data_IF_383982261353
#
_entry.id   IF_383982261353
#
_cell.length_a   1.000
_cell.length_b   1.000
_cell.length_c   1.000
_cell.angle_alpha   90.00
_cell.angle_beta   90.00
_cell.angle_gamma   90.00
#
_symmetry.space_group_name_H-M   'P 1'
#
loop_
_entity.id
_entity.type
_entity.pdbx_description
1 polymer ?
#
# COMPACT_ATOMS: atom_id res chain seq x y z
N UNK A 1 8.18 -18.46 -2.91
CA UNK A 1 7.32 -17.13 -3.19
C UNK A 1 7.20 -16.04 -2.20
N UNK A 2 6.82 -16.09 -1.03
CA UNK A 2 6.87 -14.88 -0.43
C UNK A 2 8.41 -14.06 -0.08
N UNK A 3 9.17 -14.47 -0.04
CA UNK A 3 10.81 -13.49 -0.40
C UNK A 3 10.56 -12.54 -1.75
N UNK A 4 9.96 -13.20 -2.60
CA UNK A 4 10.18 -12.66 -3.90
C UNK A 4 8.91 -11.49 -3.74
N UNK A 5 7.96 -11.68 -3.22
CA UNK A 5 7.06 -10.56 -3.19
C UNK A 5 7.61 -9.37 -1.87
N UNK A 6 8.10 -9.95 -0.64
CA UNK A 6 8.57 -9.19 0.20
C UNK A 6 9.76 -7.81 0.11
N UNK A 7 10.27 -8.11 -0.80
CA UNK A 7 11.96 -7.98 -1.55
C UNK A 7 11.58 -7.11 -2.51
N UNK A 8 11.03 -7.32 -4.03
CA UNK A 8 10.19 -6.68 -5.14
C UNK A 8 11.07 -7.27 -5.89
N UNK A 9 12.61 -7.55 -6.10
CA UNK A 9 13.33 -7.96 -6.68
C UNK A 9 14.42 -8.86 -5.86
N UNK A 10 14.94 -9.90 -5.95
CA UNK A 10 15.97 -10.22 -5.19
C UNK A 10 16.42 -11.60 -5.66
N UNK A 11 18.54 -11.58 -5.53
CA UNK A 11 19.18 -12.71 -6.40
C UNK A 11 18.53 -13.59 -5.63
N UNK A 12 19.08 -14.91 -6.47
CA UNK A 12 18.85 -16.86 -5.52
C UNK A 12 19.99 -16.36 -4.30
N UNK A 13 21.43 -15.48 -4.63
CA UNK A 13 22.05 -15.81 -3.32
C UNK A 13 21.55 -15.21 -1.85
N UNK A 14 20.82 -14.30 -2.29
CA UNK A 14 19.75 -13.86 -0.91
C UNK A 14 18.80 -14.60 -0.67
N UNK A 15 18.54 -14.69 -1.30
CA UNK A 15 17.50 -16.32 -0.74
C UNK A 15 17.94 -17.43 -0.28
N UNK A 16 19.38 -17.75 -0.83
CA UNK A 16 19.60 -18.51 0.08
C UNK A 16 20.42 -18.57 1.09
N UNK A 17 20.72 -17.21 1.34
CA UNK A 17 21.36 -16.75 3.07
C UNK A 17 20.32 -16.31 3.69
N UNK A 18 18.94 -15.85 3.77
CA UNK A 18 17.77 -16.19 4.23
C UNK A 18 17.50 -17.08 4.89
N UNK A 19 17.28 -18.40 3.68
CA UNK A 19 16.20 -19.52 3.28
C UNK A 19 17.47 -20.87 4.68
N UNK A 20 19.01 -20.71 4.37
CA UNK A 20 20.30 -21.61 4.71
C UNK A 20 19.94 -22.23 4.12
N UNK A 21 19.54 -22.17 2.64
CA UNK A 21 19.79 -22.84 1.62
C UNK A 21 20.64 -23.04 0.67
N UNK A 22 21.66 -23.65 -0.25
CA UNK A 22 22.31 -23.93 -1.14
C UNK A 22 21.74 -23.02 -1.90
N UNK A 23 22.62 -22.17 -3.46
CA UNK A 23 22.22 -21.15 -4.32
C UNK A 23 21.44 -22.50 -5.05
N UNK A 24 22.37 -23.25 -5.70
CA UNK A 24 21.73 -24.02 -7.01
C UNK A 24 20.46 -25.10 -6.71
N UNK A 25 20.09 -24.96 -5.22
CA UNK A 25 18.41 -25.62 -4.91
C UNK A 25 17.82 -24.19 -5.17
N UNK A 26 17.85 -22.95 -4.60
CA UNK A 26 16.92 -22.10 -5.05
C UNK A 26 16.91 -21.97 -6.16
N UNK A 27 18.13 -21.84 -7.35
CA UNK A 27 17.72 -21.77 -8.78
C UNK A 27 16.87 -22.82 -9.10
N UNK A 28 17.04 -24.34 -9.40
CA UNK A 28 16.48 -24.96 -9.62
C UNK A 28 14.61 -24.57 -8.94
N UNK A 29 14.47 -24.23 -7.95
CA UNK A 29 13.13 -23.75 -7.58
C UNK A 29 12.25 -22.56 -8.26
N UNK A 30 13.44 -21.41 -8.57
CA UNK A 30 13.48 -20.38 -9.07
C UNK A 30 12.79 -20.19 -10.58
N UNK A 31 13.82 -21.28 -11.56
CA UNK A 31 13.47 -22.30 -13.16
C UNK A 31 11.91 -22.55 -13.13
N UNK A 32 11.97 -23.22 -11.81
CA UNK A 32 10.21 -24.14 -12.42
C UNK A 32 9.15 -22.94 -11.73
N UNK A 33 9.58 -21.96 -11.07
CA UNK A 33 8.94 -20.69 -10.90
C UNK A 33 8.82 -19.92 -12.60
N UNK A 34 9.84 -20.05 -12.94
CA UNK A 34 9.86 -19.26 -14.37
C UNK A 34 9.03 -20.34 -15.16
N UNK A 35 9.34 -21.55 -15.37
CA UNK A 35 8.73 -22.20 -16.56
C UNK A 35 6.59 -22.14 -16.12
N UNK A 36 6.43 -21.59 -15.27
CA UNK A 36 5.07 -21.78 -14.64
C UNK A 36 4.78 -20.40 -14.71
N UNK A 37 5.70 -19.67 -15.13
CA UNK A 37 4.86 -18.12 -15.29
C UNK A 37 4.89 -17.11 -14.53
N UNK A 38 5.20 -17.72 -13.33
CA UNK A 38 4.94 -16.97 -11.85
C UNK A 38 5.80 -16.48 -11.59
N UNK A 39 6.99 -16.66 -11.80
CA UNK A 39 8.28 -15.51 -12.29
C UNK A 39 8.90 -14.89 -13.11
N UNK A 40 9.75 -13.84 -13.00
CA UNK A 40 10.39 -13.83 -13.70
C UNK A 40 12.04 -13.17 -13.47
N UNK A 41 13.17 -13.52 -14.37
CA UNK A 41 14.52 -13.11 -14.26
C UNK A 41 14.80 -11.71 -15.32
N UNK A 42 15.39 -11.24 -14.05
CA UNK A 42 15.47 -9.34 -14.66
C UNK A 42 16.96 -9.41 -14.65
N UNK A 43 17.73 -8.79 -15.16
CA UNK A 43 18.95 -7.99 -15.34
C UNK A 43 19.21 -7.73 -13.90
N UNK A 44 20.25 -7.69 -13.10
CA UNK A 44 20.40 -6.38 -12.31
C UNK A 44 21.12 -4.56 -13.09
N UNK A 45 20.40 -4.07 -12.22
CA UNK A 45 20.59 -2.29 -12.50
C UNK A 45 22.31 -2.50 -12.47
N UNK A 46 22.96 -1.85 -12.95
CA UNK A 46 24.49 -0.80 -13.22
C UNK A 46 24.77 -0.44 -11.34
N UNK A 47 23.74 -0.20 -11.03
CA UNK A 47 23.98 0.38 -9.75
C UNK A 47 24.10 -0.95 -8.35
N UNK A 48 23.23 -1.72 -8.93
CA UNK A 48 23.20 -3.06 -8.09
C UNK A 48 24.29 -3.87 -8.12
N UNK A 49 24.97 -3.70 -8.59
CA UNK A 49 26.44 -4.53 -9.01
C UNK A 49 27.03 -4.38 -7.65
N UNK A 50 27.28 -5.49 -7.30
CA UNK A 50 28.06 -5.99 -5.99
C UNK A 50 29.60 -6.96 -6.56
N UNK A 51 30.54 -5.51 -6.85
CA UNK A 51 31.97 -6.75 -7.17
C UNK A 51 32.51 -6.61 -8.67
N UNK A 52 33.39 -7.62 -9.09
CA UNK A 52 33.48 -8.37 -10.34
C UNK A 52 32.87 -9.20 -11.07
N UNK A 53 32.32 -9.47 -11.84
CA UNK A 53 32.04 -10.26 -12.57
C UNK A 53 30.27 -10.22 -13.31
N UNK A 54 29.73 -11.17 -14.39
CA UNK A 54 28.84 -10.94 -14.56
C UNK A 54 27.59 -10.62 -13.66
N UNK A 55 26.76 -9.91 -13.81
CA UNK A 55 25.79 -9.31 -13.07
C UNK A 55 25.04 -10.30 -12.35
N UNK A 56 24.48 -10.48 -11.14
CA UNK A 56 23.63 -11.26 -10.59
C UNK A 56 21.95 -11.76 -11.47
N UNK A 57 21.70 -12.59 -11.61
CA UNK A 57 20.31 -12.42 -12.06
C UNK A 57 19.43 -12.05 -11.03
N UNK A 58 18.76 -11.34 -11.06
CA UNK A 58 17.34 -10.90 -10.09
C UNK A 58 16.21 -11.30 -10.53
N UNK A 59 15.12 -12.03 -9.33
CA UNK A 59 13.71 -12.73 -10.15
C UNK A 59 12.87 -11.69 -9.15
N UNK A 60 11.87 -11.60 -9.75
CA UNK A 60 10.71 -11.73 -8.98
C UNK A 60 9.36 -12.04 -9.43
N UNK A 61 8.26 -12.20 -8.73
CA UNK A 61 6.58 -12.53 -9.45
C UNK A 61 6.56 -11.67 -10.33
N UNK A 62 6.11 -12.15 -11.26
CA UNK A 62 4.86 -12.08 -12.05
C UNK A 62 3.58 -11.72 -11.94
N UNK A 63 3.00 -10.89 -12.66
CA UNK A 63 1.14 -10.56 -12.04
C UNK A 63 0.63 -11.74 -11.89
N UNK A 64 0.88 -12.80 -12.61
CA UNK A 64 0.07 -14.73 -12.62
C UNK A 64 0.81 -14.83 -11.05
N UNK A 65 2.06 -14.72 -10.91
CA UNK A 65 2.49 -15.74 -9.94
C UNK A 65 2.34 -14.91 -8.10
N UNK A 66 1.68 -13.28 -8.60
CA UNK A 66 0.93 -12.98 -7.35
C UNK A 66 -0.06 -13.02 -7.28
N UNK A 67 -0.86 -13.19 -7.99
CA UNK A 67 -2.31 -14.21 -7.85
C UNK A 67 -1.62 -15.39 -7.63
N UNK A 68 -2.33 -16.70 -7.62
CA UNK A 68 -1.78 -17.84 -7.01
C UNK A 68 -1.55 -18.03 -5.36
N UNK A 69 -1.14 -16.83 -4.89
CA UNK A 69 -0.35 -17.08 -3.42
C UNK A 69 -0.87 -16.95 -2.28
N UNK A 70 -2.64 -16.03 -2.38
CA UNK A 70 -3.70 -15.95 -1.30
C UNK A 70 -5.39 -16.23 -2.03
N UNK A 71 -5.48 -17.23 -2.78
CA UNK A 71 -6.98 -17.07 -3.02
C UNK A 71 -7.83 -17.99 -2.08
N UNK A 72 -7.30 -19.18 -1.87
CA UNK A 72 -8.11 -19.68 -0.63
C UNK A 72 -9.06 -19.08 0.05
N UNK A 73 -8.52 -18.17 1.08
CA UNK A 73 -8.82 -17.70 2.38
C UNK A 73 -9.64 -16.41 1.57
N UNK A 74 -8.91 -15.49 0.17
CA UNK A 74 -10.04 -14.57 -0.59
C UNK A 74 -10.99 -14.88 -0.77
N UNK A 75 -11.13 -16.22 -1.95
CA UNK A 75 -12.48 -16.49 -2.25
C UNK A 75 -13.28 -17.18 -1.34
N UNK A 76 -13.38 -17.40 0.12
CA UNK A 76 -14.11 -17.71 1.53
C UNK A 76 -14.67 -16.49 1.78
N UNK A 77 -13.66 -15.32 2.38
CA UNK A 77 -14.21 -14.55 2.21
C UNK A 77 -15.06 -13.77 1.61
N UNK A 78 -14.76 -13.39 0.11
CA UNK A 78 -15.81 -12.95 -0.97
C UNK A 78 -17.19 -13.79 -0.51
N UNK A 79 -16.97 -15.21 -0.91
CA UNK A 79 -18.46 -15.88 -0.51
C UNK A 79 -18.88 -15.83 0.53
N UNK A 80 -18.46 -15.46 1.85
CA UNK A 80 -18.96 -14.94 2.77
C UNK A 80 -19.98 -13.70 3.04
N UNK A 81 -19.29 -12.27 2.01
CA UNK A 81 -19.30 -11.01 2.17
C UNK A 81 -20.66 -11.31 0.91
N UNK A 82 -20.64 -12.14 -0.02
CA UNK A 82 -21.54 -12.37 -0.89
C UNK A 82 -22.95 -12.84 0.10
N UNK A 83 -23.06 -13.59 0.76
CA UNK A 83 -23.93 -14.62 1.41
C UNK A 83 -24.01 -13.30 2.29
N UNK A 84 -23.27 -12.42 3.28
CA UNK A 84 -24.08 -11.32 3.58
C UNK A 84 -24.67 -10.24 2.95
N UNK A 85 -24.34 -9.90 1.74
CA UNK A 85 -25.24 -9.28 0.75
C UNK A 85 -26.56 -9.68 0.88
N UNK A 86 -26.35 -11.05 0.45
CA UNK A 86 -27.78 -11.81 -0.16
C UNK A 86 -28.90 -12.01 1.42
N UNK A 87 -28.48 -11.96 2.54
CA UNK A 87 -28.96 -11.83 4.01
C UNK A 87 -29.47 -10.68 4.20
N UNK A 88 -28.84 -9.77 4.27
CA UNK A 88 -28.65 -8.50 5.00
C UNK A 88 -29.02 -6.77 4.19
N UNK A 89 -28.46 -7.62 2.48
CA UNK A 89 -28.68 -6.12 1.84
C UNK A 89 -27.39 -5.33 1.60
N UNK A 90 -27.43 -4.18 0.98
CA UNK A 90 -25.98 -3.20 1.20
C UNK A 90 -25.97 -2.63 1.89
N UNK A 91 -26.71 -2.43 3.17
CA UNK A 91 -26.70 -1.78 4.59
C UNK A 91 -25.79 -2.68 5.06
N UNK A 92 -25.66 -4.07 5.03
CA UNK A 92 -24.81 -5.21 6.14
C UNK A 92 -23.92 -4.80 5.63
N UNK A 93 -23.16 -4.88 4.51
CA UNK A 93 -22.24 -4.69 3.33
C UNK A 93 -21.05 -3.88 4.24
N UNK A 94 -22.13 -2.20 4.12
CA UNK A 94 -21.62 -0.95 4.49
C UNK A 94 -21.12 -0.88 5.90
N UNK A 95 -22.18 -1.73 6.92
CA UNK A 95 -22.53 -1.90 7.97
C UNK A 95 -20.70 -2.76 8.70
N UNK A 96 -20.74 -3.61 7.53
CA UNK A 96 -19.49 -4.88 7.93
C UNK A 96 -18.21 -3.99 7.87
N UNK A 97 -17.97 -3.03 6.32
CA UNK A 97 -16.60 -2.21 6.13
C UNK A 97 -16.75 -1.57 7.15
N UNK A 98 -17.37 -0.23 7.61
CA UNK A 98 -17.55 0.34 8.54
C UNK A 98 -17.29 -0.57 9.98
N UNK A 99 -17.59 -1.18 10.61
CA UNK A 99 -16.93 -1.96 11.66
C UNK A 99 -15.29 -2.60 11.53
N UNK A 100 -15.21 -2.92 10.69
CA UNK A 100 -14.24 -4.02 10.10
C UNK A 100 -12.84 -2.54 10.30
N UNK A 101 -13.22 -1.40 9.70
CA UNK A 101 -12.04 -0.10 9.70
C UNK A 101 -12.03 0.53 10.95
N UNK A 102 -12.82 0.60 11.65
CA UNK A 102 -13.39 1.13 13.12
C UNK A 102 -12.19 -0.06 13.85
N UNK A 103 -12.14 -0.66 13.62
CA UNK A 103 -11.48 -1.99 14.03
C UNK A 103 -9.59 -1.86 14.11
N UNK A 104 -9.64 -0.91 13.25
CA UNK A 104 -7.96 -0.81 13.19
C UNK A 104 -7.90 0.62 13.59
N UNK A 105 -9.00 1.81 12.78
CA UNK A 105 -8.21 3.04 12.91
C UNK A 105 -9.04 3.86 14.33
N UNK A 106 -10.19 3.22 15.12
CA UNK A 106 -10.91 3.90 15.82
C UNK A 106 -10.16 4.45 17.39
N UNK A 107 -8.95 3.03 17.35
CA UNK A 107 -7.85 3.52 18.06
C UNK A 107 -7.08 4.37 18.16
N UNK A 108 -6.58 5.01 17.04
CA UNK A 108 -5.83 6.01 16.96
C UNK A 108 -6.48 7.44 17.00
N UNK A 109 -5.61 8.04 17.27
CA UNK A 109 -5.73 9.44 18.27
C UNK A 109 -5.86 9.94 16.65
N UNK A 110 -6.63 10.96 16.79
CA UNK A 110 -6.89 12.18 15.46
C UNK A 110 -6.20 13.03 15.49
N UNK A 111 -5.69 14.40 14.13
CA UNK A 111 -4.96 15.47 14.50
C UNK A 111 -5.53 15.78 15.43
N UNK A 112 -4.54 16.53 16.09
CA UNK A 112 -5.12 17.52 17.38
C UNK A 112 -5.65 18.95 17.21
N UNK A 113 -5.08 19.42 15.98
CA UNK A 113 -5.40 20.73 15.54
C UNK A 113 -5.08 20.37 13.87
N UNK A 114 -6.04 21.73 13.02
CA UNK A 114 -5.48 21.70 11.10
C UNK A 114 -4.14 21.86 11.23
N UNK A 115 -3.08 21.94 11.96
CA UNK A 115 -1.98 22.25 11.92
C UNK A 115 -1.20 21.62 10.95
N UNK A 116 -0.53 21.47 9.94
CA UNK A 116 -0.11 20.46 9.10
C UNK A 116 1.29 19.46 9.80
N UNK A 117 1.73 19.76 10.70
CA UNK A 117 2.20 18.89 11.51
C UNK A 117 1.79 18.22 12.45
N UNK A 118 0.74 18.15 13.01
CA UNK A 118 -0.48 17.43 13.72
C UNK A 118 -0.93 16.35 12.51
N UNK A 119 -1.50 16.77 11.32
CA UNK A 119 -2.29 16.22 10.04
C UNK A 119 -1.30 15.11 9.86
N UNK A 120 0.45 15.54 9.64
CA UNK A 120 1.04 14.89 9.15
C UNK A 120 1.34 13.52 10.53
N UNK A 121 1.71 14.05 11.50
CA UNK A 121 1.68 13.09 12.45
C UNK A 121 -0.05 12.50 12.89
N UNK A 122 -0.72 12.58 12.59
CA UNK A 122 -2.01 11.70 12.39
C UNK A 122 -2.01 10.78 11.17
N UNK A 123 -1.62 11.31 10.10
CA UNK A 123 -1.27 10.28 8.68
C UNK A 123 -0.54 9.30 9.08
N UNK A 124 0.77 9.59 10.17
CA UNK A 124 1.67 8.25 10.94
C UNK A 124 1.28 7.04 11.23
N UNK A 125 0.49 7.72 12.28
CA UNK A 125 0.03 7.09 12.73
C UNK A 125 -1.38 6.07 12.32
N UNK A 126 -2.18 6.75 11.26
CA UNK A 126 -3.13 6.07 10.42
C UNK A 126 -1.83 5.05 9.88
N UNK A 127 -1.13 5.15 8.91
CA UNK A 127 0.04 4.29 7.91
C UNK A 127 0.73 3.00 9.37
N UNK A 128 1.03 3.56 10.32
CA UNK A 128 0.89 2.34 11.59
C UNK A 128 -0.01 1.56 11.88
N UNK A 129 -1.18 1.84 11.78
CA UNK A 129 -2.09 1.21 12.18
C UNK A 129 -2.54 0.02 11.28
N UNK A 130 -2.52 0.78 10.26
CA UNK A 130 -2.41 0.07 8.50
C UNK A 130 -1.93 -1.17 8.88
N UNK A 131 -0.54 -0.77 9.19
CA UNK A 131 0.48 -1.78 9.36
C UNK A 131 0.04 -3.02 9.69
N UNK A 132 0.07 -2.44 11.40
CA UNK A 132 0.17 -4.04 12.31
C UNK A 132 -1.40 -4.27 11.97
N UNK A 133 -2.86 -4.10 11.01
CA UNK A 133 -3.46 -4.62 10.66
C UNK A 133 -3.26 -5.26 9.13
N UNK A 134 -2.13 -5.98 9.11
CA UNK A 134 -1.54 -6.59 7.83
C UNK A 134 -1.34 -5.58 6.33
N UNK A 135 -1.66 -4.51 5.91
CA UNK A 135 -1.34 -3.74 5.28
C UNK A 135 -0.09 -3.49 5.69
N UNK A 136 0.46 -3.07 4.22
CA UNK A 136 2.31 -2.03 3.83
C UNK A 136 2.29 -0.81 3.94
N UNK A 137 2.47 -0.19 4.81
CA UNK A 137 1.59 1.67 4.28
C UNK A 137 2.79 2.29 4.76
N UNK A 138 3.20 3.57 4.18
CA UNK A 138 3.83 4.56 4.63
C UNK A 138 3.39 5.88 4.47
N UNK A 139 3.90 7.05 5.19
CA UNK A 139 3.86 8.39 4.48
C UNK A 139 4.87 8.78 3.59
N UNK A 140 4.16 10.08 2.86
CA UNK A 140 5.43 10.71 2.02
C UNK A 140 4.86 12.36 1.98
N UNK A 141 5.72 13.29 1.99
CA UNK A 141 4.98 14.66 1.87
C UNK A 141 5.60 14.62 0.59
N UNK A 142 4.38 15.35 -0.02
CA UNK A 142 4.44 15.66 -1.61
C UNK A 142 4.37 17.09 -1.52
N UNK A 143 5.57 17.25 -2.47
CA UNK A 143 5.39 18.93 -3.02
C UNK A 143 4.60 19.28 -4.64
N UNK A 144 4.15 20.23 -5.14
CA UNK A 144 3.11 20.36 -5.82
C UNK A 144 2.15 21.51 -6.05
N UNK A 145 0.83 21.81 -6.96
CA UNK A 145 0.67 23.11 -6.72
C UNK A 145 -0.62 22.69 -5.79
N UNK A 146 -0.88 21.64 -5.21
CA UNK A 146 -1.56 20.95 -3.76
C UNK A 146 -0.39 20.57 -2.83
N UNK A 147 0.00 21.41 -1.96
CA UNK A 147 1.10 20.65 -1.08
C UNK A 147 0.20 19.56 0.02
N UNK A 148 0.71 18.81 0.92
CA UNK A 148 0.04 17.79 0.98
C UNK A 148 1.29 16.23 1.61
N UNK A 149 0.81 16.07 2.24
CA UNK A 149 1.34 14.31 3.28
C UNK A 149 0.41 12.91 2.23
N UNK A 150 1.06 11.94 1.73
CA UNK A 150 0.41 10.66 0.74
C UNK A 150 0.98 9.40 2.21
N UNK A 151 -0.75 8.92 2.02
CA UNK A 151 -0.69 7.44 2.95
C UNK A 151 -0.79 6.41 1.57
N UNK A 152 0.13 5.60 1.20
CA UNK A 152 0.49 4.82 0.50
C UNK A 152 0.29 3.23 0.99
N UNK A 153 -0.80 2.49 0.66
CA UNK A 153 -0.55 0.91 1.13
C UNK A 153 -0.63 0.41 -0.57
N UNK A 154 1.37 -0.29 -0.10
CA UNK A 154 1.66 -1.00 -1.23
C UNK A 154 1.31 -2.81 -0.67
N UNK A 155 0.63 -3.02 0.26
CA UNK A 155 -0.26 -4.51 0.17
C UNK A 155 -1.58 -3.99 0.85
N UNK A 156 -2.84 -4.66 0.70
CA UNK A 156 -4.00 -4.64 0.93
C UNK A 156 -4.56 -6.03 1.04
N UNK A 157 -4.42 -6.29 2.67
CA UNK A 157 -4.86 -7.79 2.66
C UNK A 157 -6.85 -8.19 2.42
N UNK A 158 -7.22 -6.97 1.77
CA UNK A 158 -8.55 -7.53 0.92
C UNK A 158 -9.13 -6.82 -0.24
N UNK A 159 -7.04 -6.80 -0.85
CA UNK A 159 -7.84 -5.92 -2.58
C UNK A 159 -8.86 -6.77 -3.29
N UNK A 160 -8.49 -8.17 -2.89
CA UNK A 160 -9.64 -9.48 -3.98
C UNK A 160 -10.81 -9.23 -3.35
N UNK A 161 -11.09 -9.17 -2.21
CA UNK A 161 -12.64 -9.17 -2.02
C UNK A 161 -13.03 -7.68 -1.97
N UNK A 162 -12.25 -6.55 -2.28
CA UNK A 162 -12.32 -5.09 -2.13
C UNK A 162 -12.81 -5.08 -4.09
N UNK A 163 -12.05 -6.11 -4.81
CA UNK A 163 -12.41 -5.94 -6.38
C UNK A 163 -14.23 -6.09 -6.55
N UNK A 164 -15.09 -6.80 -5.43
CA UNK A 164 -16.39 -6.89 -5.44
C UNK A 164 -16.97 -6.13 -4.74
N UNK A 165 -16.64 -5.71 -3.37
CA UNK A 165 -16.98 -5.34 -2.32
C UNK A 165 -16.44 -3.59 -1.74
N UNK A 166 -16.50 -2.64 -2.82
CA UNK A 166 -15.89 -1.43 -3.07
C UNK A 166 -16.19 -0.78 -1.51
N UNK A 167 -17.45 -0.89 -0.99
CA UNK A 167 -17.56 -0.17 0.27
C UNK A 167 -16.46 -0.71 1.33
N UNK A 168 -15.63 -1.75 1.15
CA UNK A 168 -14.80 -1.43 2.13
C UNK A 168 -13.19 -0.51 1.72
N UNK A 169 -13.13 -0.31 0.43
CA UNK A 169 -12.46 0.97 0.21
C UNK A 169 -12.76 2.10 0.64
N UNK A 170 -13.96 2.92 0.55
CA UNK A 170 -15.17 3.53 0.19
C UNK A 170 -14.95 3.72 2.50
N UNK A 171 -15.37 2.77 2.70
CA UNK A 171 -15.48 3.03 4.69
C UNK A 171 -13.54 3.29 5.14
N UNK A 172 -12.55 2.58 4.50
CA UNK A 172 -11.44 3.23 4.75
C UNK A 172 -11.14 4.83 4.35
N UNK A 173 -11.65 5.18 3.44
CA UNK A 173 -11.21 6.67 2.81
C UNK A 173 -12.12 7.59 3.83
N UNK A 174 -13.23 7.17 4.28
CA UNK A 174 -14.11 8.02 5.05
C UNK A 174 -13.63 7.48 6.77
N UNK A 175 -12.90 6.56 7.34
CA UNK A 175 -12.25 6.53 8.15
C UNK A 175 -10.82 7.42 8.57
N UNK A 176 -9.98 7.38 7.25
CA UNK A 176 -9.37 8.15 7.45
C UNK A 176 -9.49 9.68 7.25
N UNK A 177 -10.52 10.26 6.60
CA UNK A 177 -10.75 11.55 6.91
C UNK A 177 -11.19 12.00 8.02
N UNK A 178 -11.90 11.22 8.67
CA UNK A 178 -12.35 11.51 10.30
C UNK A 178 -11.04 11.59 11.66
N UNK A 179 -10.15 10.72 11.31
CA UNK A 179 -9.12 10.64 12.27
C UNK A 179 -7.88 11.85 11.38
N UNK A 180 -8.39 12.18 10.65
CA UNK A 180 -7.19 13.31 9.92
C UNK A 180 -7.82 14.64 10.57
N UNK A 181 -9.14 14.70 10.42
CA UNK A 181 -9.78 15.67 10.48
C UNK A 181 -10.01 16.89 9.58
N UNK A 182 -9.74 16.28 8.10
CA UNK A 182 -9.66 16.92 6.70
C UNK A 182 -10.13 16.24 5.67
N UNK A 183 -10.68 16.83 4.32
CA UNK A 183 -10.81 15.80 3.31
C UNK A 183 -9.84 14.67 2.83
N UNK A 184 -9.83 13.75 2.46
CA UNK A 184 -8.69 12.99 1.82
C UNK A 184 -9.61 12.57 0.35
N UNK A 185 -8.39 12.41 -0.85
CA UNK A 185 -8.77 11.88 -2.07
C UNK A 185 -7.79 10.34 -2.48
N UNK A 186 -8.80 10.15 -2.84
CA UNK A 186 -7.84 8.31 -3.20
C UNK A 186 -7.49 8.44 -5.06
N UNK A 187 -6.32 8.87 -5.12
CA UNK A 187 -5.34 8.98 -6.46
C UNK A 187 -5.08 7.55 -7.03
N UNK A 188 -5.32 6.59 -6.54
CA UNK A 188 -4.80 5.07 -7.19
C UNK A 188 -5.09 3.78 -6.32
N UNK A 189 -5.75 3.02 -6.96
CA UNK A 189 -6.16 1.51 -5.90
C UNK A 189 -5.12 0.10 -6.26
N UNK A 190 -4.56 -0.51 -5.45
CA UNK A 190 -4.31 -1.51 -5.76
C UNK A 190 -5.28 -2.83 -6.66
N UNK A 191 -6.78 -2.31 -6.69
CA UNK A 191 -8.06 -3.35 -6.96
C UNK A 191 -8.39 -2.44 -8.49
N UNK A 192 -7.69 -1.16 -9.00
CA UNK A 192 -7.67 -0.98 -10.37
C UNK A 192 -6.58 -1.32 -11.09
N UNK A 193 -5.41 -2.04 -10.18
CA UNK A 193 -4.51 -2.66 -11.06
C UNK A 193 -3.49 -1.77 -10.70
N UNK A 194 -3.01 -0.68 -10.02
CA UNK A 194 -2.08 0.15 -9.45
C UNK A 194 -0.95 -0.47 -8.80
N UNK A 195 0.02 -0.06 -8.08
CA UNK A 195 1.17 -0.70 -7.61
C UNK A 195 0.85 -0.55 -6.32
N UNK A 196 0.03 0.71 -5.83
CA UNK A 196 -0.45 0.98 -4.71
C UNK A 196 -1.97 1.81 -4.30
N UNK A 197 -2.27 1.31 -3.22
CA UNK A 197 -3.75 2.60 -2.86
C UNK A 197 -2.98 3.55 -2.36
N UNK A 198 -3.18 5.08 -2.96
CA UNK A 198 -2.79 6.23 -2.85
C UNK A 198 -3.35 7.05 -2.61
N UNK A 199 -4.00 7.59 -1.18
CA UNK A 199 -4.76 8.36 -0.16
C UNK A 199 -3.58 10.19 -0.27
N UNK A 200 -3.95 11.22 -0.96
CA UNK A 200 -3.76 12.24 -1.01
C UNK A 200 -4.61 13.04 0.50
N UNK A 201 -3.67 13.62 1.38
CA UNK A 201 -4.12 14.72 2.56
C UNK A 201 -3.59 15.79 2.13
N UNK A 202 -4.77 16.69 1.83
CA UNK A 202 -4.22 17.98 1.41
C UNK A 202 -3.52 18.95 3.00
N UNK A 203 -2.23 19.47 2.84
CA UNK A 203 -2.15 20.47 4.14
C UNK A 203 -2.48 21.82 3.36
N UNK A 204 -2.99 22.55 4.64
CA UNK A 204 -2.77 23.93 4.29
C UNK A 204 -1.47 24.90 3.21
N UNK A 205 -1.81 25.24 2.43
CA UNK A 205 -1.18 26.27 1.62
C UNK A 205 -0.68 27.58 2.76
N UNK A 206 0.74 27.31 3.59
CA UNK A 206 1.70 28.43 3.95
C UNK A 206 1.16 29.58 3.26
N UNK A 207 0.89 30.84 3.91
CA UNK A 207 0.10 32.03 2.72
C UNK A 207 2.18 32.50 2.42
N UNK A 208 2.19 32.93 0.84
CA UNK A 208 3.41 32.84 0.59
C UNK A 208 3.63 34.77 1.29
N UNK A 209 4.71 34.61 1.47
CA UNK A 209 4.99 36.31 2.04
C UNK A 209 4.34 37.58 1.43
N UNK A 210 3.59 38.06 1.66
CA UNK A 210 2.73 39.20 0.41
C UNK A 210 4.13 39.95 -0.03
N UNK A 211 4.23 40.45 -1.25
CA UNK A 211 5.14 41.46 -1.62
C UNK A 211 5.02 42.91 -0.98
N UNK A 212 6.20 42.92 -0.08
CA UNK A 212 6.19 44.33 0.72
C UNK A 212 5.72 45.42 -0.23
N UNK A 213 4.50 46.32 0.06
CA UNK A 213 4.52 47.30 -0.71
C UNK A 213 5.42 48.19 -0.86
N UNK A 214 6.09 48.67 -2.00
CA UNK A 214 7.05 49.62 -2.75
C UNK A 214 6.88 50.74 -1.77
N UNK A 215 7.72 51.17 -0.82
CA UNK A 215 7.91 52.58 -0.34
C UNK A 215 8.05 53.32 -1.47
N UNK A 216 7.33 54.16 -2.54
CA UNK A 216 7.05 55.31 -2.80
C UNK A 216 7.65 56.80 -2.18
N UNK A 217 9.09 56.75 -1.99
CA UNK A 217 9.57 57.75 -1.48
C UNK A 217 9.42 58.98 -2.66
N UNK A 218 8.79 60.19 -2.14
CA UNK A 218 8.51 61.89 -2.56
C UNK A 218 9.82 62.38 -2.31
#
# INVERSE_FOLDING_TARGET
>A
MRLLLESGSITAGEIGDRLSLAPAGVRRHLDALIEAGDAEALPAASWQQAGRGRPAKRFRLTAAGRAKLDHSYDDLAAAAMRQLREIGGEEAVQAFARRRVDAILGGVQAADSAEDADVEAAAERVASALTNAGYVATTARVGGPIHGVQICQHHCPVSHVAEEFPELCEAEQQAMAEVLGTHVQRLATIVNGDCACTTHVPLTPTPAPSPRPATTST
#
